data_IF_286739815842
#
_entry.id   IF_286739815842
#
_cell.length_a   1.000
_cell.length_b   1.000
_cell.length_c   1.000
_cell.angle_alpha   90.00
_cell.angle_beta   90.00
_cell.angle_gamma   90.00
#
_symmetry.space_group_name_H-M   'P 1'
#
loop_
_entity.id
_entity.type
_entity.pdbx_description
1 polymer ?
#
# COMPACT_ATOMS: atom_id res chain seq x y z
N UNK A 1 -5.34 -7.25 12.78
CA UNK A 1 -4.73 -6.93 11.72
C UNK A 1 -3.67 -7.35 11.31
N UNK A 2 -3.84 -8.45 10.39
CA UNK A 2 -2.57 -9.31 9.63
C UNK A 2 -2.32 -8.58 8.41
N UNK A 3 -0.63 -9.11 7.62
CA UNK A 3 -0.66 -8.63 6.34
C UNK A 3 -1.43 -9.14 5.12
N UNK A 4 -2.49 -10.11 6.04
CA UNK A 4 -2.97 -11.02 4.27
C UNK A 4 -4.50 -10.03 4.67
N UNK A 5 -5.19 -9.32 5.86
CA UNK A 5 -6.22 -8.71 5.89
C UNK A 5 -6.11 -7.47 5.10
N UNK A 6 -4.87 -6.88 5.36
CA UNK A 6 -4.59 -5.64 4.17
C UNK A 6 -4.45 -5.79 3.16
N UNK A 7 -4.38 -7.17 2.68
CA UNK A 7 -3.78 -7.02 1.14
C UNK A 7 -5.78 -7.62 0.28
N UNK A 8 -6.48 -8.05 1.25
CA UNK A 8 -7.79 -8.61 1.23
C UNK A 8 -8.57 -6.67 1.43
N UNK A 9 -8.51 -5.99 2.32
CA UNK A 9 -8.59 -4.89 2.19
C UNK A 9 -8.35 -3.98 1.22
N UNK A 10 -7.28 -3.95 0.79
CA UNK A 10 -6.87 -3.20 -0.19
C UNK A 10 -7.40 -3.46 -1.81
N UNK A 11 -7.37 -5.26 -1.92
CA UNK A 11 -8.25 -5.91 -3.02
C UNK A 11 -9.68 -5.31 -3.16
N UNK A 12 -10.40 -5.26 -1.77
CA UNK A 12 -11.88 -4.84 -1.85
C UNK A 12 -12.16 -3.28 -2.42
N UNK A 13 -10.90 -2.62 -2.23
CA UNK A 13 -10.84 -0.89 -2.67
C UNK A 13 -10.11 -0.93 -4.05
N UNK A 14 -9.87 -2.01 -4.33
CA UNK A 14 -9.39 -1.32 -5.91
C UNK A 14 -10.06 -1.01 -6.72
N UNK A 15 -9.55 -0.01 -7.76
CA UNK A 15 -10.16 1.00 -8.49
C UNK A 15 -9.67 0.56 -10.43
N UNK A 16 -10.54 0.23 -10.94
CA UNK A 16 -10.31 -0.80 -12.13
C UNK A 16 -9.77 1.11 -12.96
N UNK A 17 -10.28 2.16 -12.92
CA UNK A 17 -10.18 2.82 -13.38
C UNK A 17 -8.49 3.68 -12.89
N UNK A 18 -7.92 3.19 -11.94
CA UNK A 18 -6.42 3.63 -11.43
C UNK A 18 -6.07 2.48 -12.03
N UNK A 19 -6.25 1.23 -12.07
CA UNK A 19 -5.50 0.09 -12.43
C UNK A 19 -5.16 0.63 -14.39
N UNK A 20 -6.63 0.67 -14.88
CA UNK A 20 -6.44 1.30 -16.31
C UNK A 20 -5.29 2.70 -16.14
N UNK A 21 -5.39 3.40 -15.21
CA UNK A 21 -3.83 4.22 -15.51
C UNK A 21 -2.87 4.11 -15.25
N UNK A 22 -2.37 2.81 -14.77
CA UNK A 22 -1.28 2.23 -14.16
C UNK A 22 -0.62 1.36 -15.05
N UNK A 23 -1.15 0.57 -16.04
CA UNK A 23 -1.25 0.17 -16.81
C UNK A 23 -1.08 0.80 -18.09
N UNK A 24 -1.28 2.37 -18.16
CA UNK A 24 -0.93 3.17 -18.93
C UNK A 24 0.53 3.63 -18.99
N UNK A 25 1.26 3.67 -17.86
CA UNK A 25 2.73 3.99 -17.26
C UNK A 25 3.68 3.00 -17.97
N UNK A 26 5.27 3.43 -17.98
CA UNK A 26 6.15 2.70 -18.44
C UNK A 26 6.11 0.96 -18.13
N UNK A 27 6.66 0.27 -18.51
CA UNK A 27 7.18 -0.85 -18.35
C UNK A 27 7.97 -1.13 -17.49
N UNK A 28 8.92 -0.77 -17.34
CA UNK A 28 10.19 -0.22 -16.18
C UNK A 28 9.78 0.71 -15.25
N UNK A 29 9.05 1.21 -15.33
CA UNK A 29 8.18 1.40 -13.70
C UNK A 29 7.23 0.17 -13.08
N UNK A 30 6.57 -1.08 -13.94
CA UNK A 30 5.91 -1.99 -13.48
C UNK A 30 6.51 -2.88 -13.07
N UNK A 31 7.43 -2.95 -12.12
CA UNK A 31 8.53 -4.06 -10.95
C UNK A 31 6.97 -4.05 -9.99
N UNK A 32 6.36 -3.40 -9.81
CA UNK A 32 5.53 -3.71 -8.67
C UNK A 32 3.54 -3.85 -9.69
N UNK A 33 2.96 -4.61 -9.04
CA UNK A 33 1.84 -4.69 -8.97
C UNK A 33 1.17 -3.67 -7.77
N UNK A 34 -0.13 -2.97 -9.00
CA UNK A 34 -0.86 -1.60 -8.07
C UNK A 34 -2.68 -2.72 -8.49
N UNK A 35 -3.00 -2.45 -7.60
CA UNK A 35 -4.76 -2.49 -7.01
C UNK A 35 -5.39 -1.10 -7.78
N UNK A 36 -4.40 0.40 -8.15
CA UNK A 36 -5.24 1.32 -8.81
C UNK A 36 -5.39 2.26 -7.46
N UNK A 37 -5.50 1.89 -6.48
CA UNK A 37 -5.86 3.37 -5.58
C UNK A 37 -5.01 4.26 -5.55
N UNK A 38 -5.99 5.16 -4.95
CA UNK A 38 -5.56 6.77 -5.32
C UNK A 38 -5.02 7.10 -3.95
N UNK A 39 -3.83 7.80 -3.45
CA UNK A 39 -3.24 8.38 -2.30
C UNK A 39 -4.07 8.41 -1.52
N UNK A 40 -5.12 9.47 -1.63
CA UNK A 40 -6.12 9.99 -0.69
C UNK A 40 -7.20 8.97 -0.31
N UNK A 41 -7.39 7.07 -0.96
CA UNK A 41 -8.26 6.23 -0.03
C UNK A 41 -6.83 5.44 0.30
N UNK A 42 -6.03 5.40 -0.04
CA UNK A 42 -5.00 4.89 0.66
C UNK A 42 -4.44 5.44 2.13
N UNK A 43 -4.28 6.89 1.96
CA UNK A 43 -4.49 7.46 3.36
C UNK A 43 -5.30 6.99 4.52
N UNK A 44 -6.84 7.55 3.91
CA UNK A 44 -7.80 6.60 4.51
C UNK A 44 -7.98 5.45 5.26
N UNK A 45 -7.46 4.23 4.31
CA UNK A 45 -7.08 2.90 4.72
C UNK A 45 -6.11 3.09 6.43
N UNK A 46 -4.80 3.35 5.43
CA UNK A 46 -3.78 3.84 7.37
C UNK A 46 -4.12 4.31 8.24
N UNK A 47 -5.05 5.06 7.96
CA UNK A 47 -5.67 5.66 9.45
C UNK A 47 -6.73 4.83 10.11
N UNK A 48 -7.14 3.47 9.40
CA UNK A 48 -8.27 3.02 9.83
C UNK A 48 -7.65 1.94 10.45
N UNK A 49 -6.31 1.34 9.56
CA UNK A 49 -5.58 0.35 10.48
C UNK A 49 -4.51 0.88 11.46
N UNK A 50 -4.34 2.34 11.84
CA UNK A 50 -3.50 2.59 12.75
C UNK A 50 -1.64 2.82 12.50
N UNK A 51 -1.00 2.86 13.27
CA UNK A 51 0.31 2.69 13.41
C UNK A 51 0.80 1.54 13.39
N UNK A 52 1.16 0.71 13.48
CA UNK A 52 2.38 -0.54 13.44
C UNK A 52 3.18 -0.82 12.36
N UNK A 53 4.38 -0.62 12.94
CA UNK A 53 5.51 -1.17 12.49
C UNK A 53 5.94 -2.78 12.18
N UNK A 54 5.86 -3.55 12.77
CA UNK A 54 5.99 -4.87 12.19
C UNK A 54 4.82 -4.96 10.88
N UNK A 55 3.73 -4.57 11.15
CA UNK A 55 2.59 -4.59 9.63
C UNK A 55 3.12 -4.04 8.60
N UNK A 56 3.85 -2.65 9.22
CA UNK A 56 4.59 -2.17 7.91
C UNK A 56 6.02 -2.78 7.44
N UNK A 57 7.05 -3.76 8.31
CA UNK A 57 8.00 -4.38 7.57
C UNK A 57 7.32 -5.18 6.89
N UNK A 58 6.34 -5.93 6.98
CA UNK A 58 5.51 -7.15 6.25
C UNK A 58 5.07 -6.80 5.24
N UNK A 59 4.39 -5.47 5.00
CA UNK A 59 3.91 -4.95 3.60
C UNK A 59 5.04 -4.14 3.01
N UNK A 60 6.05 -3.90 3.20
CA UNK A 60 7.03 -3.60 2.92
C UNK A 60 7.82 -4.34 1.43
N UNK A 61 7.57 -6.07 2.48
CA UNK A 61 8.16 -7.00 1.62
C UNK A 61 7.37 -7.28 0.90
N UNK A 62 6.01 -6.67 0.52
CA UNK A 62 5.25 -7.40 -0.82
C UNK A 62 5.53 -6.61 -2.10
N UNK A 63 5.08 -7.47 -2.82
CA UNK A 63 5.38 -6.81 -4.17
C UNK A 63 4.62 -5.93 -4.89
N UNK A 64 3.50 -5.54 -3.96
CA UNK A 64 2.50 -4.43 -4.13
C UNK A 64 2.73 -3.28 -4.00
N UNK A 65 2.77 -2.03 -4.73
CA UNK A 65 2.85 -0.39 -4.76
C UNK A 65 2.14 0.00 -3.57
N UNK A 66 0.84 -0.22 -3.56
CA UNK A 66 -0.08 0.45 -2.81
C UNK A 66 0.23 -0.35 -1.32
N UNK A 67 0.41 -1.59 -1.14
CA UNK A 67 1.15 -1.74 0.04
C UNK A 67 2.14 -1.25 0.99
N UNK A 68 3.02 -1.07 -0.10
CA UNK A 68 4.52 -0.49 0.18
C UNK A 68 3.91 1.03 0.09
N UNK A 69 2.87 1.79 -0.15
CA UNK A 69 2.51 3.49 0.60
C UNK A 69 2.30 3.29 1.77
N UNK A 70 0.94 1.76 1.84
CA UNK A 70 0.32 1.61 3.01
C UNK A 70 1.48 0.83 4.14
N UNK A 71 2.52 0.79 3.99
CA UNK A 71 3.21 0.20 5.36
C UNK A 71 3.87 1.49 6.11
N UNK A 72 4.33 2.43 4.23
CA UNK A 72 5.33 3.68 4.64
C UNK A 72 4.17 5.24 5.28
N UNK A 73 3.04 4.88 5.62
CA UNK A 73 2.09 5.77 5.76
C UNK A 73 1.58 5.15 7.56
N UNK A 74 1.29 3.71 7.81
CA UNK A 74 1.56 3.00 9.28
C UNK A 74 2.92 2.64 10.09
N UNK A 75 3.95 3.21 9.39
CA UNK A 75 5.28 3.05 9.92
C UNK A 75 5.23 4.51 11.03
N UNK A 76 5.88 4.29 12.22
CA UNK A 76 5.73 4.97 13.19
C UNK A 76 7.42 5.72 12.42
N UNK A 77 7.35 6.99 12.01
CA UNK A 77 8.64 7.98 12.44
C UNK A 77 9.67 8.23 13.16
N UNK A 78 8.44 8.16 14.63
CA UNK A 78 9.52 8.05 16.05
C UNK A 78 10.31 7.18 16.51
N UNK A 79 10.30 6.18 15.84
CA UNK A 79 11.24 5.08 16.22
C UNK A 79 11.95 4.80 15.07
N UNK A 80 12.11 5.64 13.97
CA UNK A 80 13.31 5.45 13.08
C UNK A 80 14.33 6.55 13.79
N UNK A 81 15.56 5.29 14.13
CA UNK A 81 16.95 6.15 14.94
C UNK A 81 17.52 6.14 13.18
N UNK A 82 18.06 7.02 12.94
CA UNK A 82 19.58 7.01 11.71
C UNK A 82 21.20 6.08 12.40
#
# INVERSE_FOLDING_TARGET
MNTTDVLMLLETHKNERGIANWNKLTVEEKKLKSFGIGLTQLRKLAKKIGQNRELALELWKSQYYDAKVISLLIDDPKHVTE
#
